data_IF_888426623315
#
_entry.id   IF_888426623315
#
_cell.length_a   1.000
_cell.length_b   1.000
_cell.length_c   1.000
_cell.angle_alpha   90.00
_cell.angle_beta   90.00
_cell.angle_gamma   90.00
#
_symmetry.space_group_name_H-M   'P 1'
#
loop_
_entity.id
_entity.type
_entity.pdbx_description
1 polymer ?
#
# COMPACT_ATOMS: atom_id res chain seq x y z
N UNK A 1 -33.41 -3.12 39.23
CA UNK A 1 -32.42 -2.08 39.35
C UNK A 1 -30.90 -3.40 38.94
N UNK A 2 -30.78 -2.44 37.68
CA UNK A 2 -29.05 -2.35 37.21
C UNK A 2 -28.28 -4.15 37.67
N UNK A 3 -27.57 -4.38 35.62
CA UNK A 3 -26.83 -3.84 35.17
C UNK A 3 -26.83 -4.05 33.56
N UNK A 4 -26.63 -2.66 33.22
CA UNK A 4 -26.50 -2.93 31.67
C UNK A 4 -24.98 -2.98 31.52
N UNK A 5 -24.37 -4.12 30.97
CA UNK A 5 -22.71 -3.63 30.94
C UNK A 5 -22.64 -2.89 29.46
N UNK A 6 -21.30 -2.29 29.51
CA UNK A 6 -20.64 -1.33 28.81
C UNK A 6 -20.48 -1.91 27.46
N UNK A 7 -21.60 -1.17 26.16
CA UNK A 7 -21.42 -1.87 24.98
C UNK A 7 -20.46 -1.23 24.39
N UNK A 8 -19.49 -1.97 23.51
CA UNK A 8 -18.83 -1.62 22.82
C UNK A 8 -17.52 -2.26 22.54
N UNK A 9 -17.16 -3.23 23.68
CA UNK A 9 -15.60 -4.36 23.62
C UNK A 9 -16.02 -5.60 22.52
N UNK A 10 -15.39 -5.87 21.46
CA UNK A 10 -15.02 -7.48 21.22
C UNK A 10 -14.77 -8.35 22.25
N UNK A 11 -14.76 -9.29 21.87
CA UNK A 11 -14.37 -10.23 22.73
C UNK A 11 -12.79 -10.06 23.33
N UNK A 12 -12.39 -9.40 22.14
CA UNK A 12 -10.69 -9.58 21.96
C UNK A 12 -10.33 -8.44 22.48
N UNK A 13 -11.27 -7.59 23.14
CA UNK A 13 -10.76 -6.19 23.53
C UNK A 13 -10.31 -4.94 22.95
N UNK A 14 -10.70 -5.47 21.59
CA UNK A 14 -9.96 -4.06 20.76
C UNK A 14 -11.51 -2.96 20.46
N UNK A 15 -11.25 -1.72 20.85
CA UNK A 15 -12.48 -0.97 19.93
C UNK A 15 -13.11 -1.04 18.92
N UNK A 16 -14.26 -1.44 18.24
CA UNK A 16 -14.75 -1.63 17.41
C UNK A 16 -14.12 -0.66 16.02
N UNK A 17 -13.47 -0.92 14.93
CA UNK A 17 -13.28 0.13 13.77
C UNK A 17 -14.21 1.08 13.22
N UNK A 18 -14.68 1.93 13.69
CA UNK A 18 -15.47 2.73 13.72
C UNK A 18 -15.38 4.44 13.72
N UNK A 19 -15.77 4.87 12.06
CA UNK A 19 -15.34 6.43 12.07
C UNK A 19 -14.68 6.42 10.85
N UNK A 20 -14.26 7.58 10.31
CA UNK A 20 -13.44 7.95 9.53
C UNK A 20 -12.23 7.91 9.41
N UNK A 21 -11.73 7.76 10.82
CA UNK A 21 -10.13 7.40 10.77
C UNK A 21 -10.25 6.55 12.19
N UNK A 22 -9.78 5.49 12.10
CA UNK A 22 -9.95 4.00 13.36
C UNK A 22 -8.41 4.17 13.80
N UNK A 23 -8.67 3.67 14.85
CA UNK A 23 -7.37 3.56 15.22
C UNK A 23 -6.96 2.47 15.74
N UNK A 24 -5.59 1.47 15.57
CA UNK A 24 -5.29 0.54 15.43
C UNK A 24 -4.62 -0.10 15.87
N UNK A 25 -3.21 0.95 16.29
CA UNK A 25 -2.55 0.40 17.42
C UNK A 25 -1.91 1.77 18.54
N UNK A 26 -1.96 0.99 19.60
CA UNK A 26 -1.64 2.34 20.43
C UNK A 26 -0.12 3.77 20.20
N UNK A 27 0.67 2.70 19.26
CA UNK A 27 1.86 3.35 18.94
C UNK A 27 1.44 4.53 18.03
N UNK A 28 1.66 5.48 18.06
CA UNK A 28 1.01 6.68 17.22
C UNK A 28 1.98 6.64 15.56
N UNK A 29 3.36 5.88 15.53
CA UNK A 29 3.76 5.78 14.52
C UNK A 29 3.24 4.75 13.91
N UNK A 30 3.01 3.40 14.66
CA UNK A 30 2.30 1.98 13.59
C UNK A 30 0.80 2.50 13.51
N UNK A 31 0.57 3.55 13.81
CA UNK A 31 -0.59 3.34 13.97
C UNK A 31 -0.82 4.31 12.37
N UNK A 32 -0.18 5.25 12.58
CA UNK A 32 0.31 6.47 10.58
C UNK A 32 0.60 5.58 9.84
N UNK A 33 1.08 4.35 10.28
CA UNK A 33 1.76 3.38 8.77
C UNK A 33 0.85 2.70 8.58
N UNK A 34 -0.27 2.21 9.43
CA UNK A 34 -1.46 1.48 8.78
C UNK A 34 -2.29 2.05 7.91
N UNK A 35 -2.79 3.07 8.58
CA UNK A 35 -3.38 3.85 7.75
C UNK A 35 -2.89 4.31 6.54
N UNK A 36 -1.54 4.56 6.50
CA UNK A 36 -1.05 5.28 5.16
C UNK A 36 -1.14 3.30 3.97
N UNK A 37 -0.52 2.34 4.82
CA UNK A 37 -0.99 1.04 3.68
C UNK A 37 -2.67 0.90 4.00
N UNK A 38 -3.29 1.20 4.27
CA UNK A 38 -4.78 0.94 3.95
C UNK A 38 -5.28 1.66 2.93
N UNK A 39 -5.11 3.23 3.09
CA UNK A 39 -5.08 4.23 1.57
C UNK A 39 -4.43 3.69 0.57
N UNK A 40 -3.31 3.80 0.99
CA UNK A 40 -2.54 2.91 -0.63
C UNK A 40 -3.11 1.82 -1.02
N UNK A 41 -3.31 0.95 -0.03
CA UNK A 41 -4.71 -0.20 -0.90
C UNK A 41 -5.82 0.36 -1.24
N UNK A 42 -6.47 0.95 -0.89
CA UNK A 42 -7.49 1.47 -1.32
C UNK A 42 -7.09 2.20 -3.03
N UNK A 43 -6.58 3.22 -2.89
CA UNK A 43 -5.57 3.95 -4.58
C UNK A 43 -5.67 2.28 -5.22
N UNK A 44 -4.25 1.64 -5.30
CA UNK A 44 -4.10 0.66 -6.00
C UNK A 44 -5.58 -0.19 -5.66
N UNK A 45 -6.49 -0.80 -5.61
CA UNK A 45 -7.65 -1.29 -5.96
C UNK A 45 -8.45 -0.23 -6.79
N UNK A 46 -8.16 0.67 -6.87
CA UNK A 46 -9.14 1.72 -8.10
C UNK A 46 -8.34 2.01 -9.11
N UNK A 47 -7.21 1.49 -9.14
CA UNK A 47 -5.92 1.37 -10.07
C UNK A 47 -6.68 0.36 -11.01
N UNK A 48 -6.58 -1.02 -9.81
CA UNK A 48 -6.72 -2.18 -10.64
C UNK A 48 -8.77 -2.47 -11.14
N UNK A 49 -9.51 -1.62 -10.81
CA UNK A 49 -10.92 -1.93 -11.08
C UNK A 49 -10.86 -0.89 -12.33
N UNK A 50 -10.18 -0.06 -12.65
CA UNK A 50 -10.12 0.52 -13.87
C UNK A 50 -9.40 -0.07 -14.96
N UNK A 51 -8.18 -0.83 -14.63
CA UNK A 51 -7.78 -1.72 -15.65
C UNK A 51 -8.63 -2.84 -15.67
N UNK A 52 -9.28 -3.29 -15.04
CA UNK A 52 -10.24 -4.12 -15.36
C UNK A 52 -11.23 -4.25 -15.99
N UNK A 53 -11.93 -2.48 -15.93
CA UNK A 53 -12.85 -1.97 -16.93
C UNK A 53 -12.38 -1.54 -18.17
N UNK A 54 -11.26 -1.18 -18.32
CA UNK A 54 -10.78 -1.07 -19.06
C UNK A 54 -10.13 -2.15 -20.34
N UNK A 55 -10.54 -3.51 -19.43
CA UNK A 55 -10.24 -4.90 -20.27
C UNK A 55 -11.30 -5.38 -20.89
N UNK A 56 -12.28 -5.12 -19.89
CA UNK A 56 -13.57 -5.87 -20.35
C UNK A 56 -14.46 -4.59 -21.51
N UNK A 57 -14.11 -3.36 -21.55
CA UNK A 57 -14.72 -2.94 -22.71
C UNK A 57 -13.82 -2.98 -24.35
N UNK A 58 -12.39 -3.22 -24.02
CA UNK A 58 -11.53 -3.43 -25.13
C UNK A 58 -11.94 -4.65 -25.12
N UNK A 59 -12.36 -5.81 -24.72
CA UNK A 59 -12.87 -7.28 -25.31
C UNK A 59 -14.37 -7.18 -25.56
N UNK A 60 -14.74 -6.58 -25.06
CA UNK A 60 -16.90 -5.99 -25.95
C UNK A 60 -16.66 -5.34 -27.08
N UNK A 61 -15.78 -4.41 -27.08
CA UNK A 61 -15.31 -4.15 -28.57
C UNK A 61 -14.12 -5.04 -29.67
N UNK A 62 -14.20 -6.34 -29.41
CA UNK A 62 -13.10 -7.08 -30.14
C UNK A 62 -12.13 -6.44 -30.45
N UNK A 63 -11.43 -5.80 -29.94
CA UNK A 63 -10.12 -4.70 -29.81
C UNK A 63 -9.02 -5.74 -28.89
N UNK A 64 -9.10 -6.58 -27.65
CA UNK A 64 -7.81 -7.56 -27.47
C UNK A 64 -9.22 -8.51 -26.73
N UNK A 65 -8.55 -9.75 -26.79
CA UNK A 65 -8.88 -10.97 -26.03
C UNK A 65 -7.95 -11.30 -24.91
N UNK A 66 -8.70 -11.80 -23.81
CA UNK A 66 -7.94 -12.27 -22.26
C UNK A 66 -6.91 -13.04 -22.99
N UNK A 67 -7.03 -13.96 -23.79
CA UNK A 67 -5.73 -14.15 -24.13
C UNK A 67 -4.61 -13.68 -24.66
N UNK A 68 -5.35 -12.93 -26.04
CA UNK A 68 -4.25 -12.13 -26.41
C UNK A 68 -3.25 -11.22 -25.20
N UNK A 69 -4.33 -10.70 -23.93
CA UNK A 69 -3.32 -9.94 -22.86
C UNK A 69 -2.97 -10.93 -21.89
N UNK A 70 -2.70 -12.49 -21.55
CA UNK A 70 -2.27 -13.29 -20.94
C UNK A 70 -1.09 -13.89 -21.96
N UNK A 71 -0.86 -14.10 -22.72
CA UNK A 71 0.00 -14.17 -23.81
C UNK A 71 0.76 -12.76 -24.05
N UNK A 72 0.63 -12.02 -23.75
CA UNK A 72 1.03 -10.57 -24.38
C UNK A 72 2.77 -10.50 -23.61
N UNK A 73 3.88 -10.79 -24.98
CA UNK A 73 5.17 -10.65 -24.60
C UNK A 73 5.69 -9.22 -25.00
N UNK A 74 5.99 -8.35 -24.59
CA UNK A 74 6.26 -6.99 -24.86
C UNK A 74 7.82 -6.99 -25.76
N UNK A 75 7.89 -6.57 -26.80
CA UNK A 75 9.52 -6.63 -27.44
C UNK A 75 10.19 -6.00 -26.75
N UNK A 76 11.60 -5.96 -27.20
CA UNK A 76 12.96 -5.75 -26.80
C UNK A 76 12.91 -3.66 -25.96
N UNK A 77 12.28 -3.22 -27.17
CA UNK A 77 12.18 -1.87 -26.94
C UNK A 77 11.38 -1.47 -25.61
N UNK A 78 10.30 -2.16 -25.73
CA UNK A 78 8.86 -2.15 -25.03
C UNK A 78 9.28 -2.14 -23.45
N UNK A 79 10.07 -3.56 -23.34
CA UNK A 79 10.56 -3.90 -21.95
C UNK A 79 11.54 -3.60 -21.51
N UNK A 80 12.39 -2.78 -22.30
CA UNK A 80 13.43 -2.11 -21.66
C UNK A 80 12.67 -0.58 -21.05
N UNK A 81 11.78 0.33 -21.95
CA UNK A 81 10.62 1.37 -21.41
C UNK A 81 10.37 0.66 -19.93
N UNK A 82 9.23 -0.51 -20.00
CA UNK A 82 8.77 -0.89 -18.33
C UNK A 82 9.70 -0.83 -17.90
N UNK A 83 10.89 -1.69 -17.92
CA UNK A 83 11.81 -1.79 -16.45
C UNK A 83 12.39 -0.69 -16.49
N UNK A 84 12.72 0.66 -16.71
CA UNK A 84 13.19 2.00 -16.71
C UNK A 84 12.03 2.74 -15.88
N UNK A 85 10.79 2.62 -16.38
CA UNK A 85 9.41 3.25 -15.23
C UNK A 85 9.30 2.41 -14.36
N UNK A 86 9.25 0.92 -14.13
CA UNK A 86 9.30 0.33 -12.91
C UNK A 86 10.91 0.94 -12.13
N UNK A 87 11.75 0.84 -12.21
CA UNK A 87 13.02 1.33 -11.47
C UNK A 87 12.73 2.55 -10.94
N UNK A 88 12.43 3.74 -12.06
CA UNK A 88 11.91 5.46 -11.48
C UNK A 88 10.76 5.15 -9.95
N UNK A 89 10.16 4.45 -10.62
CA UNK A 89 8.46 3.97 -9.47
C UNK A 89 9.07 3.64 -8.36
N UNK A 90 9.93 2.64 -8.07
CA UNK A 90 11.16 1.61 -7.16
C UNK A 90 11.64 3.17 -6.38
N UNK A 91 12.34 3.68 -7.47
CA UNK A 91 13.64 4.64 -6.60
C UNK A 91 12.81 5.70 -5.91
N UNK A 92 11.58 5.94 -6.27
CA UNK A 92 10.48 7.10 -5.98
C UNK A 92 10.18 7.21 -4.83
N UNK A 93 9.43 5.50 -4.28
CA UNK A 93 8.57 4.94 -3.40
C UNK A 93 9.95 5.14 -2.65
N UNK A 94 11.08 4.41 -2.32
CA UNK A 94 11.89 3.87 -1.33
C UNK A 94 12.78 5.31 -0.92
N UNK A 95 13.00 6.29 -1.89
CA UNK A 95 13.88 7.43 -1.37
C UNK A 95 13.88 8.21 -0.05
N UNK A 96 12.83 8.11 0.65
CA UNK A 96 12.91 8.64 2.05
C UNK A 96 13.04 7.84 3.00
N UNK A 97 12.59 6.33 2.52
CA UNK A 97 12.73 4.96 3.47
C UNK A 97 14.83 4.87 3.27
N UNK A 98 15.15 4.99 2.24
CA UNK A 98 16.32 4.69 2.06
C UNK A 98 17.31 5.66 2.78
N UNK A 99 16.99 7.21 2.63
CA UNK A 99 17.71 8.25 3.49
C UNK A 99 17.49 8.13 4.91
N UNK A 100 16.15 7.44 5.50
CA UNK A 100 15.89 7.04 6.70
C UNK A 100 17.17 6.07 7.52
N UNK A 101 17.38 4.78 6.38
CA UNK A 101 18.07 4.28 6.94
C UNK A 101 19.66 4.36 6.66
N UNK A 102 19.74 5.16 5.78
CA UNK A 102 21.34 5.57 5.74
C UNK A 102 21.62 6.52 6.75
N UNK A 103 20.76 7.59 7.10
CA UNK A 103 21.09 8.46 8.40
C UNK A 103 21.32 7.56 9.87
N UNK A 104 20.28 6.31 9.68
CA UNK A 104 20.38 5.95 11.28
C UNK A 104 21.49 4.86 11.04
N UNK A 105 22.31 4.22 9.85
CA UNK A 105 23.57 3.96 9.83
C UNK A 105 25.00 4.91 10.04
N UNK A 106 24.11 6.46 9.70
CA UNK A 106 25.55 7.33 10.28
C UNK A 106 25.20 7.98 11.05
N UNK A 107 24.59 7.36 12.24
CA UNK A 107 24.23 8.06 14.17
C UNK A 107 25.67 7.20 14.44
N UNK A 108 26.52 7.51 15.18
CA UNK A 108 27.64 7.07 15.75
C UNK A 108 26.83 6.75 16.79
N UNK A 109 27.23 5.05 17.61
CA UNK A 109 26.82 4.77 18.70
C UNK A 109 27.21 6.05 19.40
N UNK A 110 27.02 6.24 20.38
CA UNK A 110 26.86 7.09 21.43
C UNK A 110 27.71 6.71 22.75
N UNK A 111 28.85 7.46 22.07
CA UNK A 111 30.04 7.48 23.47
C UNK A 111 29.58 7.41 25.08
N UNK A 112 28.91 6.08 25.34
CA UNK A 112 29.05 6.32 26.52
C UNK A 112 30.86 6.99 27.41
N UNK A 113 30.65 8.10 28.38
CA UNK A 113 31.96 8.27 29.20
C UNK A 113 31.07 9.71 29.84
N UNK A 114 30.49 9.65 30.82
CA UNK A 114 31.33 8.73 32.29
C UNK A 114 30.18 9.65 33.54
#
# INVERSE_FOLDING_TARGET
MTRRGPSGQTPEGGAPLVGDNPVYFKDPVQDAMMNMILELSAQLWMSMDRLYALEDLLARQGVVTAAALDDYRPDAERAKALRARRERFTHDILRDLKSLTEGAAAAPAESGKE
#
